data_IF_193842118405
#
_entry.id   IF_193842118405
#
_cell.length_a   1.000
_cell.length_b   1.000
_cell.length_c   1.000
_cell.angle_alpha   90.00
_cell.angle_beta   90.00
_cell.angle_gamma   90.00
#
_symmetry.space_group_name_H-M   'P 1'
#
loop_
_entity.id
_entity.type
_entity.pdbx_description
1 polymer ?
#
# COMPACT_ATOMS: atom_id res chain seq x y z
N UNK A 1 -24.00 28.10 5.94
CA UNK A 1 -23.47 27.19 4.18
C UNK A 1 -25.28 25.74 4.30
N UNK A 2 -25.49 26.05 3.83
CA UNK A 2 -26.91 25.24 3.83
C UNK A 2 -26.62 23.05 3.25
N UNK A 3 -25.49 23.47 2.38
CA UNK A 3 -24.93 22.32 2.05
C UNK A 3 -24.16 21.22 3.14
N UNK A 4 -23.42 22.74 3.74
CA UNK A 4 -22.16 22.04 5.04
C UNK A 4 -22.73 21.38 6.03
N UNK A 5 -24.40 22.23 6.58
CA UNK A 5 -25.20 21.99 7.55
C UNK A 5 -25.71 20.64 7.33
N UNK A 6 -26.43 20.37 5.91
CA UNK A 6 -27.38 19.31 5.47
C UNK A 6 -28.90 19.99 5.66
N UNK A 7 -28.86 21.11 5.70
CA UNK A 7 -29.84 22.06 6.08
C UNK A 7 -30.87 22.40 4.50
N UNK A 8 -31.68 21.08 4.12
CA UNK A 8 -32.54 21.14 3.00
C UNK A 8 -33.43 22.50 2.97
N UNK A 9 -34.01 22.37 4.04
CA UNK A 9 -35.08 23.84 3.98
C UNK A 9 -34.44 24.88 3.84
N UNK A 10 -33.12 25.49 4.58
CA UNK A 10 -32.69 26.90 4.32
C UNK A 10 -31.89 26.28 2.69
N UNK A 11 -31.57 25.38 2.22
CA UNK A 11 -31.52 25.56 0.54
C UNK A 11 -32.37 25.71 -0.18
N UNK A 12 -33.56 24.94 -0.24
CA UNK A 12 -34.73 24.96 -0.99
C UNK A 12 -35.10 26.33 -0.83
N UNK A 13 -35.00 27.75 -0.12
CA UNK A 13 -35.27 28.82 -0.03
C UNK A 13 -34.73 29.49 -1.48
N UNK A 14 -33.56 29.08 -2.35
CA UNK A 14 -32.94 29.46 -3.54
C UNK A 14 -34.00 29.01 -4.46
N UNK A 15 -35.18 27.89 -4.63
CA UNK A 15 -35.29 27.55 -6.07
C UNK A 15 -35.98 28.46 -6.45
N UNK A 16 -36.94 29.36 -5.77
CA UNK A 16 -37.94 30.33 -6.60
C UNK A 16 -36.74 31.13 -7.35
N UNK A 17 -35.93 31.45 -6.86
CA UNK A 17 -35.10 32.98 -7.21
C UNK A 17 -33.52 32.56 -8.01
N UNK A 18 -33.21 31.30 -7.66
CA UNK A 18 -31.92 31.02 -8.46
C UNK A 18 -31.98 29.23 -8.98
N UNK A 19 -32.96 28.81 -10.02
CA UNK A 19 -33.52 27.41 -9.90
C UNK A 19 -32.20 26.48 -10.38
N UNK A 20 -31.39 27.11 -10.87
CA UNK A 20 -29.76 26.35 -11.53
C UNK A 20 -28.78 26.64 -10.08
N UNK A 21 -28.76 26.95 -9.12
CA UNK A 21 -28.38 26.88 -7.99
C UNK A 21 -27.28 25.93 -7.79
N UNK A 22 -28.11 24.81 -7.74
CA UNK A 22 -27.33 23.19 -7.47
C UNK A 22 -26.43 22.90 -8.33
N UNK A 23 -26.01 23.57 -9.22
CA UNK A 23 -24.65 23.43 -9.97
C UNK A 23 -23.40 24.26 -10.05
N UNK A 24 -24.23 25.68 -9.36
CA UNK A 24 -23.27 26.96 -9.43
C UNK A 24 -22.66 26.63 -8.30
N UNK A 25 -21.33 27.36 -8.55
CA UNK A 25 -19.84 26.84 -7.23
C UNK A 25 -20.06 27.91 -5.79
N UNK A 26 -20.01 27.30 -4.98
CA UNK A 26 -20.07 28.08 -3.86
C UNK A 26 -19.02 27.61 -3.25
N UNK A 27 -17.57 27.91 -3.77
CA UNK A 27 -16.31 28.06 -3.59
C UNK A 27 -15.25 28.67 -4.58
N UNK A 28 -14.13 29.59 -3.85
CA UNK A 28 -13.18 29.27 -5.30
C UNK A 28 -12.75 27.92 -5.26
N UNK A 29 -12.46 27.15 -4.97
CA UNK A 29 -12.48 25.92 -5.75
C UNK A 29 -13.40 25.15 -6.68
N UNK A 30 -14.38 25.75 -6.94
CA UNK A 30 -15.43 25.34 -8.08
C UNK A 30 -16.13 24.24 -7.35
N UNK A 31 -16.12 24.24 -6.28
CA UNK A 31 -17.24 23.26 -5.86
C UNK A 31 -18.33 23.75 -5.70
N UNK A 32 -19.27 22.98 -5.98
CA UNK A 32 -21.23 22.79 -6.37
C UNK A 32 -21.50 22.82 -4.71
N UNK A 33 -22.87 22.50 -4.59
CA UNK A 33 -23.82 21.80 -3.60
C UNK A 33 -23.20 20.52 -3.06
N UNK A 34 -23.15 19.68 -4.46
CA UNK A 34 -23.03 18.33 -4.13
C UNK A 34 -21.85 18.08 -3.71
N UNK A 35 -20.61 18.70 -4.28
CA UNK A 35 -19.05 18.40 -3.87
C UNK A 35 -19.20 18.63 -2.49
N UNK A 36 -20.02 19.80 -1.78
CA UNK A 36 -19.98 20.63 -0.66
C UNK A 36 -20.52 19.18 0.34
N UNK A 37 -21.44 18.79 0.34
CA UNK A 37 -22.56 18.06 1.25
C UNK A 37 -22.06 16.95 0.80
N UNK A 38 -21.51 16.11 -0.33
CA UNK A 38 -20.65 14.80 -0.52
C UNK A 38 -19.71 15.03 0.70
N UNK A 39 -18.29 15.68 0.77
CA UNK A 39 -17.44 16.32 1.47
C UNK A 39 -17.87 16.44 2.97
N UNK A 40 -18.51 16.76 3.04
CA UNK A 40 -19.03 16.87 4.57
C UNK A 40 -20.48 15.44 5.30
N UNK A 41 -20.36 14.78 3.93
CA UNK A 41 -21.31 13.75 4.77
C UNK A 41 -22.38 13.04 4.97
N UNK A 42 -22.93 14.93 4.02
CA UNK A 42 -24.57 15.05 4.42
C UNK A 42 -25.86 13.92 3.45
N UNK A 43 -25.81 12.54 3.57
CA UNK A 43 -26.39 11.99 3.20
C UNK A 43 -27.92 12.80 2.55
N UNK A 44 -28.63 12.93 3.39
CA UNK A 44 -29.79 13.49 3.40
C UNK A 44 -30.20 14.32 1.97
N UNK A 45 -29.40 15.17 2.18
CA UNK A 45 -29.18 16.51 1.19
C UNK A 45 -28.56 16.13 0.30
N UNK A 46 -27.68 15.29 -0.06
CA UNK A 46 -27.22 14.45 -0.95
C UNK A 46 -28.22 13.69 -2.26
N UNK A 47 -28.97 13.03 -1.28
CA UNK A 47 -30.38 12.43 -1.97
C UNK A 47 -31.47 13.34 -2.62
N UNK A 48 -31.57 14.42 -1.80
CA UNK A 48 -32.60 15.35 -1.91
C UNK A 48 -31.94 16.33 -3.42
N UNK A 49 -30.66 16.47 -3.35
CA UNK A 49 -30.11 17.26 -4.24
C UNK A 49 -29.69 16.47 -5.74
N UNK A 50 -29.73 14.79 -5.50
CA UNK A 50 -29.50 14.06 -6.61
C UNK A 50 -30.99 13.89 -7.11
N UNK A 51 -32.57 14.06 -6.49
CA UNK A 51 -33.41 14.49 -6.99
C UNK A 51 -33.83 15.38 -7.91
N UNK A 52 -33.05 16.16 -7.85
CA UNK A 52 -33.18 17.46 -8.44
C UNK A 52 -32.32 18.01 -10.08
N UNK A 53 -30.71 16.93 -9.38
CA UNK A 53 -29.87 16.88 -10.73
C UNK A 53 -30.23 15.95 -11.78
N UNK A 54 -29.67 16.80 -12.84
CA UNK A 54 -29.35 15.71 -13.96
C UNK A 54 -27.86 14.99 -14.70
N UNK A 55 -28.21 13.67 -14.92
CA UNK A 55 -26.89 12.50 -15.13
C UNK A 55 -25.32 13.55 -16.04
N UNK A 56 -25.50 14.44 -16.15
CA UNK A 56 -24.92 16.07 -16.29
C UNK A 56 -24.32 16.13 -15.49
N UNK A 57 -24.99 16.87 -14.75
CA UNK A 57 -24.68 17.47 -13.38
C UNK A 57 -24.07 17.16 -12.24
N UNK A 58 -23.75 15.33 -12.18
CA UNK A 58 -23.06 14.76 -11.57
C UNK A 58 -21.53 14.91 -11.94
N UNK A 59 -21.41 14.66 -13.62
CA UNK A 59 -20.61 15.37 -14.25
C UNK A 59 -19.39 16.39 -13.94
N UNK A 60 -20.12 17.56 -13.16
CA UNK A 60 -19.15 18.69 -12.96
C UNK A 60 -18.59 18.35 -12.43
N UNK A 61 -16.92 19.10 -12.22
CA UNK A 61 -15.58 18.81 -11.83
C UNK A 61 -15.53 20.41 -11.13
N UNK A 62 -15.21 20.08 -9.77
CA UNK A 62 -14.55 21.11 -8.76
C UNK A 62 -12.71 21.64 -9.93
N UNK A 63 -11.95 22.77 -9.28
CA UNK A 63 -11.01 23.42 -9.85
C UNK A 63 -9.98 21.82 -9.43
N UNK A 64 -9.87 20.93 -8.61
CA UNK A 64 -9.23 20.06 -9.07
C UNK A 64 -9.49 19.07 -9.48
N UNK A 65 -10.18 18.94 -10.57
CA UNK A 65 -10.43 18.35 -11.89
C UNK A 65 -11.21 16.89 -10.88
N UNK A 66 -12.15 17.21 -9.63
CA UNK A 66 -12.77 15.62 -9.04
C UNK A 66 -14.08 15.94 -8.98
N UNK A 67 -15.05 14.93 -9.70
CA UNK A 67 -16.49 14.70 -9.30
C UNK A 67 -17.12 15.11 -7.87
N UNK A 68 -18.18 15.20 -7.55
CA UNK A 68 -18.54 14.59 -6.29
C UNK A 68 -18.35 13.40 -5.90
N UNK A 69 -18.33 12.21 -7.08
CA UNK A 69 -18.51 11.05 -6.62
C UNK A 69 -16.87 10.44 -6.51
N UNK A 70 -15.98 10.85 -7.55
CA UNK A 70 -14.98 11.52 -6.65
C UNK A 70 -13.86 11.58 -5.80
N UNK A 71 -15.02 13.02 -4.70
CA UNK A 71 -14.82 13.09 -3.57
C UNK A 71 -15.27 12.23 -2.52
N UNK A 72 -16.88 11.23 -2.72
CA UNK A 72 -16.57 9.78 -2.15
C UNK A 72 -16.17 8.94 -2.38
N UNK A 73 -15.20 8.88 -3.43
CA UNK A 73 -14.05 7.75 -3.53
C UNK A 73 -13.52 8.09 -2.07
N UNK A 74 -12.89 9.47 -2.44
CA UNK A 74 -11.09 9.85 -1.72
C UNK A 74 -11.79 9.07 -0.41
N UNK A 75 -12.99 10.20 0.12
CA UNK A 75 -13.61 10.06 1.79
C UNK A 75 -14.33 8.67 2.57
N UNK A 76 -14.08 7.56 1.26
CA UNK A 76 -14.65 6.57 1.21
C UNK A 76 -15.85 6.02 1.93
N UNK A 77 -16.61 7.14 1.82
CA UNK A 77 -18.05 7.22 1.92
C UNK A 77 -19.04 6.26 0.94
N UNK A 78 -19.07 4.99 1.10
CA UNK A 78 -19.75 4.15 0.30
C UNK A 78 -21.31 4.01 0.34
N UNK A 79 -21.66 5.21 0.93
CA UNK A 79 -23.38 5.12 1.33
C UNK A 79 -23.22 5.92 0.41
N UNK A 80 -22.82 7.05 0.83
CA UNK A 80 -22.98 8.15 -0.91
C UNK A 80 -23.02 7.49 -2.03
N UNK A 81 -21.37 7.17 -2.03
CA UNK A 81 -20.93 6.55 -3.64
C UNK A 81 -22.23 5.67 -4.50
N UNK A 82 -22.58 4.78 -3.09
CA UNK A 82 -24.12 3.78 -3.89
C UNK A 82 -25.19 4.70 -4.67
N UNK A 83 -25.59 6.02 -3.60
CA UNK A 83 -26.90 6.14 -4.51
C UNK A 83 -26.25 7.52 -5.76
N UNK A 84 -25.28 8.04 -5.42
CA UNK A 84 -24.15 8.60 -6.77
C UNK A 84 -24.03 7.27 -8.22
N UNK A 85 -23.82 6.29 -7.78
CA UNK A 85 -23.62 5.33 -8.68
C UNK A 85 -25.05 4.81 -9.22
N UNK A 86 -26.26 4.74 -8.49
CA UNK A 86 -27.23 4.05 -8.53
C UNK A 86 -28.07 5.12 -9.86
N UNK A 87 -27.70 6.75 -9.54
CA UNK A 87 -27.90 7.84 -10.14
C UNK A 87 -27.51 7.70 -11.64
N UNK A 88 -25.84 7.55 -11.94
CA UNK A 88 -25.47 7.67 -12.71
C UNK A 88 -24.07 6.57 -13.00
N UNK A 89 -24.57 5.52 -13.36
CA UNK A 89 -23.29 4.33 -13.14
C UNK A 89 -21.90 4.65 -14.12
N UNK A 90 -21.68 5.54 -14.99
CA UNK A 90 -20.80 6.59 -15.76
C UNK A 90 -19.65 6.83 -14.91
N UNK A 91 -20.37 7.35 -13.71
CA UNK A 91 -19.17 8.58 -13.26
C UNK A 91 -18.28 7.66 -12.05
N UNK A 92 -17.80 6.07 -12.53
CA UNK A 92 -16.48 5.14 -12.18
C UNK A 92 -15.42 5.48 -13.40
N UNK A 93 -16.13 5.91 -14.55
CA UNK A 93 -14.94 6.19 -15.31
C UNK A 93 -14.57 7.75 -15.41
N UNK A 94 -14.83 8.60 -15.06
CA UNK A 94 -15.18 9.95 -14.76
C UNK A 94 -13.52 10.33 -14.05
N UNK A 95 -12.96 10.37 -14.62
CA UNK A 95 -11.28 10.80 -14.01
C UNK A 95 -11.63 11.82 -13.22
N UNK A 96 -10.75 12.15 -11.98
CA UNK A 96 -10.75 12.93 -10.87
C UNK A 96 -9.06 13.44 -11.34
N UNK A 97 -8.70 14.02 -9.94
CA UNK A 97 -7.37 14.22 -9.78
C UNK A 97 -6.30 13.58 -10.10
N UNK A 98 -5.28 14.40 -10.74
CA UNK A 98 -3.98 13.70 -11.25
C UNK A 98 -4.53 12.64 -12.34
N UNK A 99 -5.54 12.80 -12.87
CA UNK A 99 -6.02 11.95 -14.30
C UNK A 99 -6.23 10.10 -13.55
N UNK A 100 -6.79 10.11 -12.18
CA UNK A 100 -7.13 9.47 -11.49
C UNK A 100 -8.69 9.04 -11.98
N UNK A 101 -8.81 7.51 -12.18
CA UNK A 101 -10.18 6.63 -11.77
C UNK A 101 -10.56 6.83 -10.46
N UNK A 102 -11.77 6.92 -10.11
CA UNK A 102 -12.53 6.88 -8.72
C UNK A 102 -11.77 5.65 -7.73
N UNK A 103 -12.08 4.69 -8.32
CA UNK A 103 -11.12 3.18 -7.67
C UNK A 103 -9.48 3.59 -6.94
N UNK A 104 -8.97 4.29 -8.19
CA UNK A 104 -7.52 4.51 -8.13
C UNK A 104 -7.46 5.49 -6.53
N UNK A 105 -8.63 6.67 -6.49
CA UNK A 105 -8.66 7.82 -5.62
C UNK A 105 -8.42 6.93 -4.62
N UNK A 106 -9.78 6.22 -4.38
CA UNK A 106 -10.08 5.30 -3.17
C UNK A 106 -8.70 4.53 -2.80
N UNK A 107 -7.95 3.79 -3.90
CA UNK A 107 -7.24 3.19 -3.49
C UNK A 107 -6.18 3.60 -3.23
N UNK A 108 -5.36 5.13 -3.45
CA UNK A 108 -4.54 6.10 -2.96
C UNK A 108 -4.70 6.93 -1.65
N UNK A 109 -5.88 6.47 -1.13
CA UNK A 109 -6.20 7.32 -0.18
C UNK A 109 -6.43 5.75 1.27
N UNK A 110 -6.43 5.01 0.78
CA UNK A 110 -6.41 3.28 1.67
C UNK A 110 -7.60 2.71 2.11
N UNK A 111 -9.15 3.43 1.48
CA UNK A 111 -10.47 2.86 1.67
C UNK A 111 -10.72 1.20 0.85
N UNK A 112 -10.56 0.45 1.18
CA UNK A 112 -10.45 -0.57 1.54
C UNK A 112 -11.67 -1.21 1.00
N UNK A 113 -12.54 -0.44 1.79
CA UNK A 113 -14.36 -0.91 1.98
C UNK A 113 -14.95 -0.58 0.24
N UNK A 114 -14.48 0.97 0.27
CA UNK A 114 -14.74 1.69 -1.31
C UNK A 114 -14.40 1.27 -2.38
N UNK A 115 -12.71 0.77 -2.42
CA UNK A 115 -12.60 -0.08 -3.70
C UNK A 115 -12.60 -1.23 -3.92
N UNK A 116 -13.33 -2.04 -2.98
CA UNK A 116 -14.05 -3.28 -3.05
C UNK A 116 -15.19 -3.11 -3.76
N UNK A 117 -16.47 -2.21 -3.06
CA UNK A 117 -17.48 -1.34 -4.02
C UNK A 117 -17.26 -1.40 -5.37
N UNK A 118 -16.04 -0.38 -5.35
CA UNK A 118 -15.92 0.12 -6.81
C UNK A 118 -15.60 -1.13 -8.22
N UNK A 119 -14.50 -1.96 -7.24
CA UNK A 119 -14.51 -3.28 -7.76
C UNK A 119 -15.31 -3.94 -8.54
N UNK A 120 -16.33 -4.74 -7.06
CA UNK A 120 -17.50 -4.90 -7.80
C UNK A 120 -18.80 -4.30 -8.20
N UNK A 121 -19.10 -3.60 -8.30
CA UNK A 121 -20.13 -3.13 -8.62
C UNK A 121 -20.38 -2.61 -9.89
N UNK A 122 -19.38 -2.02 -10.80
CA UNK A 122 -20.14 -1.84 -12.42
C UNK A 122 -19.69 -3.48 -13.10
N UNK A 123 -20.89 -3.70 -13.53
CA UNK A 123 -20.77 -4.86 -14.60
C UNK A 123 -19.60 -5.03 -15.02
N UNK A 124 -19.74 -6.64 -15.40
CA UNK A 124 -18.31 -7.42 -15.76
C UNK A 124 -17.92 -6.80 -17.01
N UNK A 125 -18.79 -6.51 -18.28
CA UNK A 125 -18.69 -6.25 -19.07
C UNK A 125 -17.78 -4.57 -19.15
N UNK A 126 -18.17 -4.12 -18.38
CA UNK A 126 -17.69 -2.54 -18.39
C UNK A 126 -16.20 -2.74 -17.79
N UNK A 127 -16.11 -3.47 -16.78
CA UNK A 127 -14.98 -4.04 -15.77
C UNK A 127 -13.67 -4.54 -16.84
N UNK A 128 -14.00 -5.17 -18.04
CA UNK A 128 -13.30 -5.94 -19.27
C UNK A 128 -12.20 -4.51 -19.45
N UNK A 129 -12.40 -3.54 -20.13
CA UNK A 129 -12.34 -2.41 -20.87
C UNK A 129 -11.22 -1.41 -19.72
N UNK A 130 -11.02 -1.50 -18.87
CA UNK A 130 -10.01 -1.03 -18.11
C UNK A 130 -8.40 -0.93 -18.93
N UNK A 131 -8.15 -0.01 -19.15
CA UNK A 131 -6.87 0.20 -20.16
C UNK A 131 -5.69 -0.67 -19.06
N UNK A 132 -4.48 -1.24 -19.89
CA UNK A 132 -4.04 -1.84 -18.71
C UNK A 132 -2.58 -1.27 -18.12
N UNK A 133 -2.89 -0.31 -18.39
CA UNK A 133 -1.99 1.27 -17.54
C UNK A 133 -2.73 1.13 -16.52
N UNK A 134 -3.96 1.57 -16.53
CA UNK A 134 -4.82 1.85 -15.41
C UNK A 134 -4.78 0.39 -14.12
N UNK A 135 -4.69 -0.38 -15.38
CA UNK A 135 -4.60 -1.85 -14.42
C UNK A 135 -3.30 -1.73 -13.60
N UNK A 136 -2.44 -1.71 -14.04
CA UNK A 136 -0.90 -1.66 -13.55
C UNK A 136 -1.24 -0.82 -12.24
N UNK A 137 -1.40 0.73 -12.70
CA UNK A 137 -1.74 1.66 -11.70
C UNK A 137 -2.20 1.70 -10.30
N UNK A 138 -4.12 0.64 -10.44
CA UNK A 138 -4.27 0.36 -9.81
C UNK A 138 -4.08 -0.93 -8.63
N UNK A 139 -3.41 -1.92 -9.52
CA UNK A 139 -2.81 -3.25 -8.86
C UNK A 139 -1.52 -2.43 -7.68
N UNK A 140 -0.25 -1.84 -8.14
CA UNK A 140 0.29 -0.98 -7.51
C UNK A 140 -0.30 -0.59 -6.21
N UNK A 141 -0.97 0.72 -6.51
CA UNK A 141 -1.62 1.19 -5.11
C UNK A 141 -2.65 0.21 -4.05
N UNK A 142 -3.12 -0.99 -4.42
CA UNK A 142 -3.61 -2.23 -3.89
C UNK A 142 -2.86 -2.84 -3.05
N UNK A 143 -1.58 -2.68 -3.95
CA UNK A 143 -0.51 -3.82 -3.44
C UNK A 143 0.09 -2.84 -1.78
N UNK A 144 0.65 -1.16 -2.19
CA UNK A 144 0.83 -0.04 -1.27
C UNK A 144 0.38 -0.16 -0.12
N UNK A 145 -1.55 -0.14 -0.08
CA UNK A 145 -2.53 0.39 1.00
C UNK A 145 -3.26 -1.14 1.82
N UNK A 146 -2.25 -2.08 1.40
CA UNK A 146 -2.72 -3.30 1.87
C UNK A 146 -3.99 -3.98 1.81
N UNK A 147 -4.57 -3.71 0.22
CA UNK A 147 -6.19 -4.12 -0.37
C UNK A 147 -5.59 -5.43 -1.29
N UNK A 148 -5.17 -6.41 -0.16
CA UNK A 148 -4.63 -7.60 -1.11
C UNK A 148 -5.82 -8.03 -1.56
N UNK A 149 -7.08 -8.01 -1.25
CA UNK A 149 -8.77 -9.41 -1.97
C UNK A 149 -8.37 -8.40 -3.38
N UNK A 150 -7.98 -7.30 -4.13
CA UNK A 150 -8.48 -6.85 -5.13
C UNK A 150 -7.22 -6.33 -5.83
N UNK A 151 -5.92 -6.68 -5.23
CA UNK A 151 -4.82 -6.97 -5.74
C UNK A 151 -4.55 -8.50 -6.30
N UNK A 152 -5.41 -9.78 -4.98
CA UNK A 152 -5.83 -11.56 -6.28
C UNK A 152 -6.10 -11.05 -6.90
N UNK A 153 -7.35 -10.64 -7.20
CA UNK A 153 -8.14 -10.45 -8.28
C UNK A 153 -7.73 -10.33 -9.74
N UNK A 154 -6.93 -9.17 -9.40
CA UNK A 154 -6.50 -8.78 -9.97
C UNK A 154 -5.37 -9.49 -11.23
N UNK A 155 -4.20 -9.88 -10.42
CA UNK A 155 -3.18 -10.84 -10.85
C UNK A 155 -3.31 -12.02 -11.10
N UNK A 156 -4.92 -12.88 -10.38
CA UNK A 156 -5.73 -13.87 -11.35
C UNK A 156 -5.67 -13.47 -12.71
N UNK A 157 -6.56 -12.39 -12.67
CA UNK A 157 -7.34 -11.56 -14.27
C UNK A 157 -6.26 -11.69 -15.32
N UNK A 158 -4.88 -11.46 -14.84
CA UNK A 158 -4.29 -10.52 -15.14
C UNK A 158 -2.26 -10.79 -14.85
N UNK A 159 -2.07 -11.99 -14.72
CA UNK A 159 -1.00 -12.64 -14.49
C UNK A 159 0.32 -12.14 -14.73
N UNK A 160 0.48 -11.18 -15.96
CA UNK A 160 1.70 -10.30 -16.68
C UNK A 160 1.94 -9.59 -14.93
N UNK A 161 1.04 -8.98 -14.46
CA UNK A 161 0.94 -8.03 -13.18
C UNK A 161 1.84 -8.41 -12.15
N UNK A 162 2.72 -10.04 -12.00
CA UNK A 162 3.76 -10.67 -11.03
C UNK A 162 5.15 -9.73 -11.86
N UNK A 163 5.14 -9.75 -13.34
CA UNK A 163 6.66 -8.83 -13.50
C UNK A 163 6.64 -7.77 -13.95
N UNK A 164 5.54 -7.06 -14.42
CA UNK A 164 5.35 -5.73 -14.91
C UNK A 164 6.03 -4.92 -13.33
N UNK A 165 6.73 -3.72 -13.70
CA UNK A 165 7.33 -2.60 -13.16
C UNK A 165 5.67 -1.33 -13.05
N UNK A 166 6.27 -1.01 -12.18
CA UNK A 166 5.23 0.83 -11.95
C UNK A 166 5.87 1.22 -12.80
N UNK A 167 5.54 2.72 -12.50
CA UNK A 167 6.44 3.57 -12.64
C UNK A 167 7.51 4.24 -12.53
N UNK A 168 7.77 3.54 -11.50
CA UNK A 168 9.47 3.69 -10.92
C UNK A 168 10.78 2.30 -11.51
N UNK A 169 9.70 1.59 -12.47
CA UNK A 169 10.12 0.32 -12.60
C UNK A 169 10.18 -0.88 -11.42
N UNK A 170 9.67 -0.60 -10.62
CA UNK A 170 9.77 -1.62 -9.93
C UNK A 170 9.00 -2.54 -9.62
N UNK A 171 8.97 -3.94 -9.68
CA UNK A 171 8.17 -5.02 -9.68
C UNK A 171 7.02 -5.08 -8.22
N UNK A 172 5.82 -6.31 -8.11
CA UNK A 172 5.20 -6.22 -7.09
C UNK A 172 6.05 -6.43 -6.27
N UNK A 173 6.59 -7.42 -6.53
CA UNK A 173 7.69 -8.59 -4.81
C UNK A 173 9.10 -7.09 -4.96
N UNK A 174 9.31 -6.67 -5.37
CA UNK A 174 10.48 -4.94 -4.93
C UNK A 174 9.74 -4.26 -4.06
N UNK A 175 8.43 -4.17 -4.30
CA UNK A 175 7.33 -3.09 -3.56
C UNK A 175 7.40 -3.76 -2.24
N UNK A 176 6.70 -5.12 -2.43
CA UNK A 176 6.15 -5.57 -1.18
C UNK A 176 7.55 -6.00 -0.46
N UNK A 177 9.07 -5.83 -0.52
CA UNK A 177 9.82 -6.30 0.46
C UNK A 177 9.94 -4.90 0.50
N UNK A 178 10.09 -3.88 0.62
CA UNK A 178 10.34 -2.27 1.39
C UNK A 178 9.10 -2.45 2.50
N UNK A 179 8.20 -2.84 2.28
CA UNK A 179 6.74 -2.87 3.24
C UNK A 179 7.17 -3.87 4.42
N UNK A 180 7.23 -3.27 5.59
CA UNK A 180 7.24 -3.86 7.15
C UNK A 180 6.36 -4.85 6.85
N UNK A 181 6.34 -6.09 7.53
CA UNK A 181 5.34 -7.56 7.55
C UNK A 181 4.75 -7.22 8.61
N UNK A 182 3.33 -7.33 7.91
CA UNK A 182 2.21 -7.45 8.85
C UNK A 182 1.21 -8.36 9.01
N UNK A 183 1.72 -9.67 10.19
CA UNK A 183 1.54 -10.74 10.00
C UNK A 183 -0.49 -11.15 9.82
N UNK A 184 -0.53 -10.07 10.84
CA UNK A 184 -2.69 -9.76 10.98
C UNK A 184 -2.99 -9.26 9.35
N UNK A 185 -2.43 -8.88 8.80
CA UNK A 185 -2.44 -8.18 7.10
C UNK A 185 -3.18 -9.39 6.11
N UNK A 186 -4.42 -9.24 6.18
CA UNK A 186 -5.14 -10.84 5.58
C UNK A 186 -5.10 -10.53 4.29
N UNK A 187 -4.82 -11.78 3.13
CA UNK A 187 -4.36 -11.57 2.02
C UNK A 187 -2.90 -11.60 1.98
N UNK A 188 -2.05 -11.19 2.16
CA UNK A 188 -0.66 -10.94 2.15
C UNK A 188 0.05 -11.82 2.26
N UNK A 189 -0.31 -13.04 2.34
CA UNK A 189 0.33 -14.70 2.64
C UNK A 189 0.13 -15.16 0.67
N UNK A 190 -0.91 -14.69 1.08
CA UNK A 190 -2.16 -15.38 -0.23
C UNK A 190 -0.91 -14.52 -1.89
N UNK A 191 -1.07 -12.84 -1.83
CA UNK A 191 -0.38 -12.33 -2.75
C UNK A 191 1.34 -12.52 -3.21
N UNK A 192 1.83 -13.19 -2.00
CA UNK A 192 3.31 -13.47 -2.22
C UNK A 192 3.26 -14.73 -3.07
N UNK A 193 2.01 -15.74 -2.44
CA UNK A 193 2.23 -17.15 -2.75
C UNK A 193 1.85 -16.96 -4.19
N UNK A 194 1.20 -15.96 -4.92
CA UNK A 194 0.66 -15.93 -6.37
C UNK A 194 1.87 -15.82 -6.71
N UNK A 195 1.90 -14.00 -6.37
CA UNK A 195 3.71 -13.46 -7.06
C UNK A 195 4.25 -14.58 -7.28
N UNK A 196 4.95 -15.42 -6.38
CA UNK A 196 5.73 -16.54 -7.08
C UNK A 196 5.83 -17.43 -7.86
N UNK A 197 4.59 -18.01 -7.43
CA UNK A 197 3.35 -18.71 -9.25
C UNK A 197 3.59 -18.13 -10.20
N UNK A 198 3.43 -17.00 -10.06
CA UNK A 198 3.33 -16.14 -11.58
C UNK A 198 4.37 -15.66 -12.17
N UNK A 199 5.75 -15.89 -11.56
CA UNK A 199 6.94 -15.72 -11.78
C UNK A 199 8.10 -16.66 -12.63
N UNK A 200 8.20 -16.22 -13.75
CA UNK A 200 9.30 -17.35 -14.52
C UNK A 200 10.52 -17.48 -13.57
N UNK A 201 10.99 -18.88 -13.76
CA UNK A 201 12.49 -19.25 -13.32
C UNK A 201 13.79 -18.22 -13.64
N UNK A 202 13.99 -17.33 -14.76
CA UNK A 202 14.57 -16.41 -15.41
C UNK A 202 14.22 -15.02 -14.41
N UNK A 203 13.01 -14.99 -14.15
CA UNK A 203 13.04 -13.62 -12.94
C UNK A 203 13.50 -13.39 -12.25
N UNK A 204 13.02 -14.91 -11.47
CA UNK A 204 13.57 -14.98 -10.01
C UNK A 204 15.21 -15.37 -9.41
N UNK A 205 16.05 -15.92 -10.87
CA UNK A 205 17.44 -15.56 -10.95
C UNK A 205 18.01 -14.29 -11.39
N UNK A 206 16.90 -12.96 -10.90
CA UNK A 206 17.57 -12.26 -12.03
C UNK A 206 18.36 -11.34 -10.29
N UNK A 207 18.89 -10.05 -10.55
CA UNK A 207 19.72 -9.13 -9.81
C UNK A 207 18.64 -8.47 -9.26
N UNK A 208 17.11 -8.19 -9.75
CA UNK A 208 16.12 -7.93 -9.14
C UNK A 208 15.77 -8.90 -7.61
N UNK A 209 15.67 -10.14 -7.86
CA UNK A 209 15.66 -10.79 -6.27
C UNK A 209 16.50 -10.16 -5.63
N UNK A 210 17.53 -10.11 -5.95
CA UNK A 210 18.72 -10.36 -5.08
C UNK A 210 18.51 -8.86 -4.36
N UNK A 211 17.82 -7.60 -5.11
CA UNK A 211 17.71 -6.62 -4.36
C UNK A 211 16.37 -6.13 -3.68
N UNK A 212 15.74 -7.38 -4.06
CA UNK A 212 14.16 -7.45 -3.15
C UNK A 212 14.85 -8.26 -1.80
N UNK A 213 15.37 -9.38 -1.91
CA UNK A 213 16.29 -10.06 -0.33
C UNK A 213 16.66 -8.78 0.05
N UNK A 214 17.70 -8.16 -0.03
CA UNK A 214 18.05 -7.13 0.77
C UNK A 214 17.18 -5.85 1.38
N UNK A 215 16.18 -5.68 0.77
CA UNK A 215 15.15 -4.30 0.84
C UNK A 215 13.92 -5.10 1.87
N UNK A 216 13.74 -6.88 1.69
CA UNK A 216 13.28 -7.41 2.50
C UNK A 216 13.53 -7.38 3.71
N UNK A 217 15.41 -8.07 4.19
CA UNK A 217 16.08 -7.68 5.20
C UNK A 217 16.00 -6.54 5.79
N UNK A 218 16.04 -5.74 5.65
CA UNK A 218 15.97 -4.24 5.83
C UNK A 218 14.95 -3.31 5.82
N UNK A 219 13.43 -4.30 5.44
CA UNK A 219 12.27 -3.78 6.34
C UNK A 219 11.79 -4.89 7.10
N UNK A 220 12.62 -5.80 7.69
CA UNK A 220 12.40 -6.96 8.62
C UNK A 220 11.32 -7.97 7.45
N UNK A 221 11.31 -7.57 6.86
CA UNK A 221 10.11 -8.80 6.06
C UNK A 221 10.68 -9.94 5.99
N UNK A 222 10.70 -11.08 6.78
CA UNK A 222 10.78 -12.42 6.71
C UNK A 222 9.96 -13.21 6.06
N UNK A 223 9.07 -13.31 5.75
CA UNK A 223 7.96 -13.75 4.65
C UNK A 223 9.09 -13.66 3.42
N UNK A 224 8.99 -12.60 2.88
CA UNK A 224 9.42 -12.74 1.53
C UNK A 224 11.03 -13.48 1.52
N UNK A 225 11.63 -13.00 2.32
CA UNK A 225 12.80 -13.84 2.57
C UNK A 225 12.47 -15.33 2.77
N UNK A 226 11.93 -15.47 3.25
CA UNK A 226 11.27 -17.19 3.27
C UNK A 226 11.27 -17.74 1.89
N UNK A 227 10.33 -16.92 0.83
CA UNK A 227 10.02 -17.49 -0.11
C UNK A 227 10.61 -17.67 -1.20
N UNK A 228 11.80 -16.33 -1.26
CA UNK A 228 13.01 -16.09 -1.91
C UNK A 228 14.43 -17.34 -1.50
N UNK A 229 14.50 -17.54 -0.18
CA UNK A 229 15.11 -18.19 -0.02
C UNK A 229 14.88 -20.25 -0.03
N UNK A 230 13.88 -20.43 0.32
CA UNK A 230 13.35 -21.73 -0.16
C UNK A 230 13.66 -21.85 -1.77
N UNK A 231 12.92 -20.47 -2.84
CA UNK A 231 13.77 -20.81 -4.43
C UNK A 231 15.01 -21.07 -4.92
N UNK A 232 15.46 -20.41 -4.20
CA UNK A 232 17.41 -20.04 -4.13
C UNK A 232 17.98 -20.01 -2.90
N UNK A 233 17.98 -21.00 -2.14
CA UNK A 233 18.81 -21.02 -0.75
C UNK A 233 20.57 -19.75 -1.15
N UNK A 234 20.87 -20.36 -2.26
CA UNK A 234 22.36 -19.72 -2.58
C UNK A 234 22.02 -18.28 -2.63
N UNK A 235 21.48 -17.48 -2.59
CA UNK A 235 21.07 -16.23 -2.26
C UNK A 235 21.67 -15.85 -0.41
N UNK A 236 21.72 -16.54 -0.17
CA UNK A 236 21.65 -15.92 1.48
C UNK A 236 23.32 -15.94 1.61
N UNK A 237 24.52 -16.60 0.56
CA UNK A 237 25.49 -16.06 0.78
C UNK A 237 25.83 -14.81 0.18
N UNK A 238 25.06 -14.09 -0.86
CA UNK A 238 25.51 -12.90 -1.58
C UNK A 238 25.25 -11.56 -0.23
N UNK A 239 26.11 -10.39 -0.69
CA UNK A 239 26.32 -9.64 -0.04
C UNK A 239 25.97 -7.73 -0.97
N UNK A 240 25.23 -7.17 -0.56
CA UNK A 240 25.29 -5.85 -0.62
C UNK A 240 26.14 -5.18 -1.11
N UNK A 241 26.46 -4.27 -1.85
CA UNK A 241 27.37 -2.78 -2.07
C UNK A 241 28.18 -2.56 -1.32
N UNK A 242 27.86 -2.57 0.39
CA UNK A 242 29.23 -2.32 1.64
C UNK A 242 29.38 -3.70 1.86
N UNK A 243 28.73 -4.75 1.09
CA UNK A 243 29.64 -6.01 1.73
C UNK A 243 28.56 -6.83 2.91
N UNK A 244 27.82 -6.49 3.16
CA UNK A 244 27.05 -6.32 4.00
C UNK A 244 25.92 -8.01 3.75
N UNK A 245 26.08 -9.14 4.47
CA UNK A 245 25.03 -10.25 4.55
C UNK A 245 23.57 -10.12 4.77
N UNK A 246 22.59 -10.05 4.70
CA UNK A 246 21.40 -10.16 5.10
C UNK A 246 21.13 -10.27 6.48
N UNK A 247 22.04 -11.17 6.96
CA UNK A 247 22.32 -11.04 8.81
C UNK A 247 22.75 -9.71 9.37
N UNK A 248 23.71 -9.36 8.56
CA UNK A 248 24.51 -7.86 8.74
C UNK A 248 23.44 -7.09 9.20
N UNK A 249 22.81 -6.93 7.76
CA UNK A 249 21.26 -5.74 8.00
C UNK A 249 20.08 -6.27 8.95
N UNK A 250 19.68 -7.68 9.44
CA UNK A 250 18.53 -7.88 10.39
C UNK A 250 18.69 -7.50 11.76
N UNK A 251 21.13 -7.43 12.09
CA UNK A 251 21.08 -7.53 13.21
C UNK A 251 21.16 -5.65 13.65
N UNK A 252 21.29 -5.05 12.27
CA UNK A 252 21.55 -3.49 12.08
C UNK A 252 20.19 -3.05 11.89
N UNK A 253 19.13 -3.43 11.68
CA UNK A 253 18.30 -3.15 11.96
C UNK A 253 17.43 -3.49 12.87
N UNK A 254 17.88 -4.33 13.60
CA UNK A 254 16.59 -5.17 15.29
C UNK A 254 15.84 -5.97 14.63
N UNK A 255 15.33 -6.36 13.30
CA UNK A 255 14.87 -7.64 12.86
C UNK A 255 14.87 -8.76 13.17
N UNK A 256 14.62 -9.40 14.58
CA UNK A 256 14.41 -10.58 15.29
C UNK A 256 13.89 -11.73 14.42
N UNK A 257 12.55 -11.07 13.81
CA UNK A 257 12.31 -12.03 12.71
C UNK A 257 13.20 -12.89 11.59
N UNK A 258 13.76 -12.00 10.77
CA UNK A 258 14.79 -12.19 9.47
C UNK A 258 15.92 -12.66 10.43
N UNK A 259 16.60 -12.50 11.53
CA UNK A 259 17.58 -12.91 12.04
C UNK A 259 17.49 -14.85 12.28
N UNK A 260 15.72 -14.69 13.30
CA UNK A 260 15.79 -16.05 13.54
C UNK A 260 15.20 -16.96 12.21
N UNK A 261 14.65 -16.32 11.15
CA UNK A 261 14.62 -17.25 9.95
C UNK A 261 16.04 -17.42 9.64
N UNK A 262 17.13 -16.73 9.49
CA UNK A 262 18.31 -17.21 8.86
C UNK A 262 19.18 -18.26 10.12
N UNK A 263 19.01 -17.80 10.83
CA UNK A 263 19.52 -18.67 12.19
C UNK A 263 19.02 -19.97 12.46
N UNK A 264 17.49 -20.57 11.22
CA UNK A 264 16.80 -21.52 11.34
C UNK A 264 18.13 -22.69 10.26
N UNK A 265 18.68 -22.05 9.85
CA UNK A 265 19.20 -22.64 8.41
C UNK A 265 21.04 -23.17 8.95
N UNK A 266 20.83 -24.81 9.89
CA UNK A 266 21.91 -25.16 10.16
C UNK A 266 23.01 -24.82 9.67
N UNK A 267 23.27 -25.61 8.13
CA UNK A 267 24.30 -25.40 7.31
C UNK A 267 25.00 -24.09 6.69
N UNK A 268 24.36 -22.88 7.49
CA UNK A 268 25.44 -21.34 6.81
C UNK A 268 25.40 -21.02 7.82
N UNK A 269 25.26 -21.01 9.85
CA UNK A 269 25.31 -20.46 10.58
C UNK A 269 26.84 -20.04 10.60
N UNK A 270 27.55 -21.09 10.72
CA UNK A 270 29.25 -20.88 10.91
C UNK A 270 29.40 -19.94 9.75
N UNK A 271 29.42 -20.07 8.65
CA UNK A 271 29.82 -18.93 7.46
C UNK A 271 29.09 -17.33 7.78
N UNK A 272 28.23 -18.08 8.40
CA UNK A 272 27.31 -16.25 8.48
C UNK A 272 28.08 -15.25 9.68
N UNK A 273 28.29 -16.14 10.67
CA UNK A 273 29.25 -15.44 11.97
C UNK A 273 30.40 -15.08 11.41
N UNK A 274 31.21 -15.51 10.81
CA UNK A 274 32.79 -15.22 10.24
C UNK A 274 32.48 -14.33 9.14
N UNK A 275 31.69 -13.67 8.56
CA UNK A 275 31.26 -12.90 7.35
C UNK A 275 31.91 -11.49 8.06
N UNK A 276 32.68 -10.39 7.44
CA UNK A 276 32.73 -9.42 7.80
C UNK A 276 32.42 -8.38 6.62
N UNK A 277 31.20 -6.85 7.10
CA UNK A 277 31.50 -5.78 5.93
C UNK A 277 32.77 -5.07 5.70
N UNK A 278 32.13 -4.58 4.29
CA UNK A 278 33.51 -3.50 4.09
C UNK A 278 33.90 -2.33 5.25
N UNK A 279 33.50 -2.22 6.28
CA UNK A 279 34.14 -1.59 7.34
C UNK A 279 34.68 -2.66 8.35
N UNK A 280 34.68 -3.95 8.29
CA UNK A 280 35.16 -4.51 9.02
C UNK A 280 34.35 -5.32 10.32
N UNK A 281 33.24 -4.89 10.20
CA UNK A 281 32.05 -5.64 11.58
C UNK A 281 31.87 -6.80 10.90
N UNK A 282 31.86 -7.82 12.34
CA UNK A 282 30.91 -8.81 11.97
C UNK A 282 29.71 -8.55 12.73
N UNK A 283 29.01 -9.84 12.63
CA UNK A 283 27.45 -9.79 13.06
C UNK A 283 27.81 -8.88 14.97
N UNK A 284 28.55 -9.23 15.78
CA UNK A 284 28.59 -8.92 17.22
C UNK A 284 29.34 -7.52 17.15
N UNK A 285 30.17 -6.87 16.51
CA UNK A 285 30.00 -5.76 16.29
C UNK A 285 28.97 -4.43 15.54
N UNK A 286 28.32 -5.19 15.19
CA UNK A 286 26.58 -4.36 14.65
C UNK A 286 25.67 -4.36 16.01
N UNK A 287 25.71 -5.74 16.40
CA UNK A 287 25.05 -6.21 17.57
C UNK A 287 25.15 -5.20 18.87
N UNK A 288 26.60 -4.36 18.97
CA UNK A 288 26.99 -3.32 19.95
C UNK A 288 26.71 -2.32 19.71
N UNK A 289 26.43 -2.11 18.01
CA UNK A 289 26.38 -0.54 17.77
C UNK A 289 24.62 0.03 17.84
N UNK A 290 24.58 0.94 18.68
CA UNK A 290 22.98 1.95 18.89
C UNK A 290 22.61 1.58 17.63
N UNK A 291 20.75 1.61 17.21
CA UNK A 291 20.06 1.28 16.02
C UNK A 291 20.23 2.95 15.18
N UNK A 292 19.90 2.93 14.22
CA UNK A 292 20.25 4.27 13.94
C UNK A 292 18.67 5.38 14.35
N UNK A 293 17.64 4.73 15.03
CA UNK A 293 17.22 5.55 15.17
C UNK A 293 17.41 6.32 16.91
N UNK A 294 17.97 5.73 17.96
CA UNK A 294 18.51 5.84 18.73
C UNK A 294 19.72 7.23 19.24
N UNK A 295 19.99 7.85 17.81
CA UNK A 295 21.15 8.51 17.35
C UNK A 295 20.38 10.04 17.67
N UNK A 296 19.36 10.13 17.77
CA UNK A 296 18.68 11.62 17.60
C UNK A 296 18.23 12.12 18.73
N UNK A 297 18.80 11.69 20.20
CA UNK A 297 18.73 12.71 21.37
C UNK A 297 17.73 12.32 21.93
N UNK A 298 16.74 11.37 22.01
CA UNK A 298 15.79 11.34 22.74
C UNK A 298 16.18 10.70 24.10
N UNK A 299 15.83 10.51 25.43
CA UNK A 299 16.29 9.92 26.38
C UNK A 299 15.87 9.31 26.82
N UNK A 300 17.20 7.79 26.44
CA UNK A 300 16.73 6.43 26.09
C UNK A 300 15.82 5.90 27.08
N UNK A 301 14.56 5.52 27.09
CA UNK A 301 13.66 4.95 27.99
C UNK A 301 14.73 3.84 28.65
N UNK A 302 14.28 3.55 30.08
CA UNK A 302 14.97 2.31 30.84
C UNK A 302 14.76 0.91 29.63
N UNK A 303 13.18 0.61 29.07
CA UNK A 303 12.76 -0.08 28.53
C UNK A 303 13.15 -0.29 26.80
N UNK A 304 13.97 0.23 26.43
CA UNK A 304 14.80 0.65 25.28
C UNK A 304 16.14 0.23 25.49
N UNK A 305 16.77 0.28 26.57
CA UNK A 305 17.99 -0.09 27.21
C UNK A 305 18.05 -1.87 27.55
N UNK A 306 16.72 -2.07 27.99
CA UNK A 306 16.66 -3.59 28.20
C UNK A 306 16.51 -4.66 27.18
N UNK A 307 15.70 -3.58 26.12
CA UNK A 307 15.55 -4.30 24.81
C UNK A 307 16.52 -4.00 24.01
N UNK A 308 17.85 -3.54 23.84
CA UNK A 308 19.37 -3.50 23.30
C UNK A 308 20.05 -4.51 24.09
N UNK A 309 20.03 -4.39 25.52
CA UNK A 309 20.36 -5.35 26.07
C UNK A 309 20.35 -7.24 26.10
N UNK A 310 19.05 -7.00 25.83
CA UNK A 310 18.56 -8.13 25.85
C UNK A 310 18.81 -9.11 23.72
N UNK A 311 18.92 -7.87 22.99
CA UNK A 311 19.01 -8.34 21.78
C UNK A 311 20.76 -8.23 21.69
N UNK A 312 21.59 -7.69 22.43
CA UNK A 312 23.33 -8.04 22.42
C UNK A 312 23.11 -9.85 22.88
N UNK A 313 22.55 -9.89 23.93
CA UNK A 313 22.73 -11.46 24.70
C UNK A 313 22.20 -12.60 23.58
N UNK A 314 21.18 -12.03 23.41
CA UNK A 314 20.81 -13.34 22.28
C UNK A 314 21.97 -13.30 20.83
N UNK A 315 22.06 -12.39 20.14
CA UNK A 315 23.19 -12.28 19.53
C UNK A 315 24.57 -13.57 20.17
N UNK A 316 25.26 -12.99 21.06
CA UNK A 316 26.18 -13.46 21.96
C UNK A 316 25.67 -14.72 22.06
N UNK A 317 25.16 -15.54 23.16
CA UNK A 317 24.20 -16.71 22.97
C UNK A 317 24.07 -17.49 21.90
N UNK A 318 23.66 -17.07 20.88
CA UNK A 318 23.32 -17.76 19.77
C UNK A 318 24.91 -18.03 19.17
N UNK A 319 25.39 -17.02 19.08
CA UNK A 319 27.61 -17.21 18.82
C UNK A 319 28.12 -18.15 19.53
N UNK A 320 27.86 -18.00 21.06
CA UNK A 320 28.43 -19.10 22.09
C UNK A 320 28.54 -20.06 21.50
N UNK A 321 26.90 -20.45 21.36
CA UNK A 321 26.16 -21.98 21.45
C UNK A 321 27.33 -22.89 20.01
N UNK A 322 27.56 -22.20 19.07
CA UNK A 322 28.27 -22.69 18.37
C UNK A 322 29.99 -22.71 18.09
N UNK A 323 30.49 -22.64 18.57
CA UNK A 323 31.73 -22.27 18.76
C UNK A 323 32.33 -23.28 20.06
N UNK A 324 31.03 -24.38 20.82
CA UNK A 324 31.28 -24.98 21.74
C UNK A 324 30.42 -26.24 21.44
#
# INVERSE_FOLDING_TARGET
MAATSGDWVEASKYDETHPDWVCDPLSAGGDTALHVAVSMEQFTFVAKLLERMTLLDLEIRNAYGNTAFCMAAISGNVKIATILFDKNPALVWIRGNKDMLPIQLASSAGHSHMVKFLFEKPPQDMRSNLPFQDTVMLFFLTITNSIYSVALNLLDKYPKLATTGNKEGLTALEVLAKIPFDEDAPGYRDIISCLFKGMKEEFLNSVRTSKAMFDAAKSGNAMILEYILKYDPSLLMKVDSNGQSILHIAISNRHIAVYRLIMSKDAYKNVFLQLVDDDGNNVLHLAGKQSAEDRFGSPVSPVLLSSEEMWFKVCIYTTLFIYN
#
